data_IF_744408123130
#
_entry.id   IF_744408123130
#
_cell.length_a   1.000
_cell.length_b   1.000
_cell.length_c   1.000
_cell.angle_alpha   90.00
_cell.angle_beta   90.00
_cell.angle_gamma   90.00
#
_symmetry.space_group_name_H-M   'P 1'
#
loop_
_entity.id
_entity.type
_entity.pdbx_description
1 polymer ?
#
# COMPACT_ATOMS: atom_id res chain seq x y z
N UNK A 1 -15.40 7.58 -24.67
CA UNK A 1 -14.75 6.52 -24.77
C UNK A 1 -15.14 4.62 -24.11
N UNK A 2 -14.60 5.23 -22.59
CA UNK A 2 -15.32 4.12 -21.76
C UNK A 2 -16.85 4.00 -21.08
N UNK A 3 -17.24 5.28 -20.95
CA UNK A 3 -18.65 5.48 -21.18
C UNK A 3 -19.70 4.27 -21.83
N UNK A 4 -19.35 4.20 -23.26
CA UNK A 4 -20.16 3.21 -24.01
C UNK A 4 -19.54 1.88 -24.00
N UNK A 5 -18.88 1.29 -23.80
CA UNK A 5 -18.67 0.47 -23.54
C UNK A 5 -19.43 -0.46 -22.09
N UNK A 6 -19.02 0.44 -21.17
CA UNK A 6 -19.95 0.33 -20.06
C UNK A 6 -21.46 -0.21 -20.04
N UNK A 7 -22.09 0.66 -20.97
CA UNK A 7 -23.88 0.45 -20.86
C UNK A 7 -24.17 -0.84 -21.53
N UNK A 8 -23.59 -1.99 -22.14
CA UNK A 8 -23.82 -2.76 -22.59
C UNK A 8 -23.93 -3.82 -21.62
N UNK A 9 -24.85 -5.35 -21.63
CA UNK A 9 -25.13 -6.27 -20.46
C UNK A 9 -23.58 -7.34 -21.52
N UNK A 10 -22.33 -7.43 -20.72
CA UNK A 10 -21.12 -8.13 -21.05
C UNK A 10 -20.39 -8.84 -19.47
N UNK A 11 -20.07 -10.31 -19.56
CA UNK A 11 -19.44 -10.96 -19.52
C UNK A 11 -18.66 -10.12 -18.35
N UNK A 12 -18.81 -9.35 -17.15
CA UNK A 12 -17.35 -9.09 -16.28
C UNK A 12 -18.15 -7.51 -16.47
N UNK A 13 -19.18 -6.85 -16.89
CA UNK A 13 -19.13 -5.58 -16.39
C UNK A 13 -19.85 -4.99 -15.22
N UNK A 14 -20.60 -6.34 -14.33
CA UNK A 14 -20.37 -5.87 -13.20
C UNK A 14 -19.33 -5.94 -12.41
N UNK A 15 -18.51 -6.89 -12.76
CA UNK A 15 -17.28 -6.06 -12.09
C UNK A 15 -16.08 -5.13 -12.19
N UNK A 16 -16.26 -4.83 -13.19
CA UNK A 16 -15.84 -3.33 -13.87
C UNK A 16 -16.44 -2.44 -13.43
N UNK A 17 -18.30 -2.27 -13.07
CA UNK A 17 -18.53 -1.30 -12.86
C UNK A 17 -18.46 -1.13 -10.76
N UNK A 18 -18.08 -1.95 -10.33
CA UNK A 18 -17.44 -2.32 -8.66
C UNK A 18 -16.23 -1.90 -8.58
N UNK A 19 -15.37 -2.19 -9.33
CA UNK A 19 -13.91 -1.28 -9.50
C UNK A 19 -13.69 -0.41 -9.86
N UNK A 20 -14.42 0.31 -10.47
CA UNK A 20 -14.62 1.87 -10.66
C UNK A 20 -15.29 2.55 -9.81
N UNK A 21 -16.09 2.12 -8.30
CA UNK A 21 -16.49 2.36 -7.35
C UNK A 21 -15.13 2.64 -6.47
N UNK A 22 -14.91 1.54 -6.43
CA UNK A 22 -13.41 1.37 -5.90
C UNK A 22 -11.83 2.23 -6.84
N UNK A 23 -11.97 2.73 -8.20
CA UNK A 23 -10.83 3.41 -8.77
C UNK A 23 -10.19 4.40 -8.42
N UNK A 24 -9.03 4.08 -7.68
CA UNK A 24 -8.57 5.19 -7.04
C UNK A 24 -7.71 6.03 -7.76
N UNK A 25 -7.61 7.13 -8.30
CA UNK A 25 -6.82 7.55 -9.37
C UNK A 25 -5.08 7.54 -8.58
N UNK A 26 -5.10 7.34 -7.31
CA UNK A 26 -3.76 7.63 -6.27
C UNK A 26 -3.10 6.11 -6.66
N UNK A 27 -3.32 4.90 -7.04
CA UNK A 27 -2.93 3.56 -6.97
C UNK A 27 -2.37 3.86 -8.32
N UNK A 28 -0.45 3.68 -8.00
CA UNK A 28 0.39 3.90 -9.08
C UNK A 28 0.49 3.11 -9.73
N UNK A 29 -0.04 1.61 -9.68
CA UNK A 29 0.09 0.32 -10.23
C UNK A 29 -0.80 -0.79 -9.68
N UNK A 30 -1.04 -1.37 -10.58
CA UNK A 30 -2.06 -2.69 -10.63
C UNK A 30 -2.16 -3.61 -9.17
N UNK A 31 -1.04 -3.53 -8.80
CA UNK A 31 -0.91 -4.45 -7.58
C UNK A 31 -1.57 -3.18 -5.91
N UNK A 32 -1.09 -2.32 -6.17
CA UNK A 32 -1.61 -1.61 -5.33
C UNK A 32 -3.02 -1.45 -5.14
N UNK A 33 -3.77 -1.34 -6.60
CA UNK A 33 -5.34 -1.83 -6.35
C UNK A 33 -5.59 -2.82 -6.08
N UNK A 34 -4.84 -3.95 -6.50
CA UNK A 34 -5.07 -5.33 -6.11
C UNK A 34 -4.76 -5.85 -4.70
N UNK A 35 -4.12 -5.16 -3.88
CA UNK A 35 -4.55 -5.21 -2.28
C UNK A 35 -5.33 -4.12 -2.11
N UNK A 36 -5.39 -3.41 -2.06
CA UNK A 36 -6.68 -2.52 -2.07
C UNK A 36 -8.08 -2.97 -2.20
N UNK A 37 -8.03 -3.91 -2.83
CA UNK A 37 -9.44 -4.75 -3.27
C UNK A 37 -9.77 -5.85 -2.24
N UNK A 38 -8.70 -6.61 -1.57
CA UNK A 38 -8.25 -6.92 -0.53
C UNK A 38 -8.57 -6.87 0.82
N UNK A 39 -8.13 -5.77 0.71
CA UNK A 39 -8.41 -4.94 2.21
C UNK A 39 -10.10 -4.64 2.81
N UNK A 40 -10.44 -4.00 1.10
CA UNK A 40 -12.02 -3.81 1.43
C UNK A 40 -12.63 -5.11 1.71
N UNK A 41 -11.91 -6.25 0.72
CA UNK A 41 -13.11 -7.40 0.81
C UNK A 41 -13.00 -8.27 1.94
N UNK A 42 -11.77 -8.01 3.12
CA UNK A 42 -11.38 -8.58 4.17
C UNK A 42 -12.26 -6.86 5.48
N UNK A 43 -12.57 -6.44 4.71
CA UNK A 43 -13.49 -5.53 5.42
C UNK A 43 -12.38 -4.43 6.62
N UNK A 44 -11.08 -4.60 6.25
CA UNK A 44 -10.14 -3.87 6.87
C UNK A 44 -10.29 -1.98 6.92
N UNK A 45 -9.85 -1.36 7.91
CA UNK A 45 -9.89 0.23 7.88
C UNK A 45 -9.35 0.90 6.20
N UNK A 46 -9.70 1.55 5.76
CA UNK A 46 -9.47 2.39 4.72
C UNK A 46 -8.07 3.14 4.68
N UNK A 47 -6.87 2.66 4.37
CA UNK A 47 -5.43 4.12 4.49
C UNK A 47 -6.15 4.76 3.57
N UNK A 48 -5.03 5.72 4.19
CA UNK A 48 -4.32 7.01 3.37
C UNK A 48 -3.93 6.55 2.13
N UNK A 49 -3.88 6.68 0.59
CA UNK A 49 -3.49 6.40 -0.06
C UNK A 49 -2.33 7.25 -0.84
N UNK A 50 -0.89 6.88 -0.89
CA UNK A 50 0.35 7.48 -1.16
C UNK A 50 0.40 8.76 -0.44
N UNK A 51 0.36 8.39 1.06
CA UNK A 51 0.68 9.70 1.95
C UNK A 51 2.12 10.01 2.50
N UNK A 52 2.05 11.19 2.16
CA UNK A 52 3.89 11.76 2.51
C UNK A 52 3.97 12.23 4.01
N UNK A 53 4.80 11.96 4.46
CA UNK A 53 5.37 11.79 5.80
C UNK A 53 6.42 12.97 5.87
N UNK A 54 6.48 13.92 6.88
CA UNK A 54 7.39 14.97 6.69
C UNK A 54 8.00 15.20 8.33
N UNK A 55 9.27 15.40 8.33
CA UNK A 55 9.44 16.11 9.70
C UNK A 55 8.95 16.75 10.62
N UNK A 56 9.58 16.98 11.87
CA UNK A 56 9.52 18.03 12.85
C UNK A 56 9.57 19.57 12.31
N UNK A 57 10.65 19.88 11.40
CA UNK A 57 10.69 20.89 10.72
C UNK A 57 9.90 21.29 9.54
N UNK A 58 9.05 19.94 9.00
CA UNK A 58 8.20 19.84 7.76
C UNK A 58 8.84 19.53 6.58
N UNK A 59 10.20 18.84 6.58
CA UNK A 59 10.92 18.15 5.34
C UNK A 59 10.79 16.97 5.57
N UNK A 60 10.89 16.84 3.74
CA UNK A 60 10.03 15.62 3.42
C UNK A 60 10.74 14.41 3.85
N UNK A 61 10.31 13.45 4.21
CA UNK A 61 11.14 11.93 4.30
C UNK A 61 10.60 11.25 3.83
N UNK A 62 9.09 10.69 3.58
CA UNK A 62 9.08 9.58 2.65
C UNK A 62 7.56 10.00 1.88
N UNK A 63 7.06 8.88 0.89
CA UNK A 63 5.69 8.70 0.49
C UNK A 63 5.63 7.75 0.89
N UNK A 64 4.82 7.04 0.76
CA UNK A 64 4.22 5.24 1.29
C UNK A 64 2.95 5.00 0.64
N UNK A 65 2.42 3.66 -0.05
CA UNK A 65 1.61 3.23 -0.80
C UNK A 65 -0.01 3.29 0.34
N UNK A 66 0.23 2.90 1.15
CA UNK A 66 -0.82 2.94 2.42
C UNK A 66 -0.46 3.33 3.75
N UNK A 67 -1.40 4.25 4.47
CA UNK A 67 -0.93 4.61 5.78
C UNK A 67 -2.20 4.69 6.90
N UNK A 68 -2.69 4.20 7.73
CA UNK A 68 -3.49 3.93 8.76
C UNK A 68 -2.80 4.69 9.60
N UNK A 69 -3.54 6.11 10.30
CA UNK A 69 -3.19 7.00 10.92
C UNK A 69 -2.25 7.53 11.55
N UNK A 70 -0.93 7.34 10.44
CA UNK A 70 0.57 7.61 10.52
C UNK A 70 1.05 6.88 11.59
N UNK A 71 0.66 5.38 12.14
CA UNK A 71 1.40 4.72 12.50
C UNK A 71 1.61 3.42 12.36
N UNK A 72 0.88 2.53 11.19
CA UNK A 72 1.51 1.62 10.36
C UNK A 72 1.48 2.13 8.74
N UNK A 73 2.35 1.87 7.88
CA UNK A 73 2.79 2.04 6.72
C UNK A 73 2.29 0.55 6.14
N UNK A 74 2.19 0.51 4.89
CA UNK A 74 1.95 -0.43 3.64
C UNK A 74 2.73 -0.34 2.49
N UNK A 75 3.55 -1.30 2.09
CA UNK A 75 3.91 -1.07 0.85
C UNK A 75 4.30 -1.91 0.21
N UNK A 76 3.32 -2.14 -1.05
CA UNK A 76 3.66 -3.04 -2.05
C UNK A 76 4.94 -2.89 -3.18
N UNK A 77 5.63 -4.41 -3.58
CA UNK A 77 6.35 -4.47 -4.28
C UNK A 77 7.41 -3.75 -3.50
N UNK A 78 7.94 -3.30 -1.87
CA UNK A 78 8.99 -3.51 -1.91
C UNK A 78 10.42 -4.38 -2.01
N UNK A 79 9.98 -4.97 -2.73
CA UNK A 79 11.47 -5.71 -3.88
C UNK A 79 11.65 -3.97 -4.57
N UNK A 80 12.80 -3.85 -3.99
CA UNK A 80 13.93 -2.80 -4.96
C UNK A 80 14.03 -3.07 -5.92
N UNK A 81 13.38 -2.38 -7.00
CA UNK A 81 13.17 -2.07 -8.23
C UNK A 81 15.19 -1.77 -8.59
N UNK A 82 15.91 -1.90 -8.18
CA UNK A 82 17.27 -1.51 -8.54
C UNK A 82 17.33 -0.77 -10.11
N UNK A 83 17.06 -1.64 -10.81
CA UNK A 83 17.52 -1.05 -12.34
C UNK A 83 16.59 -0.13 -13.09
N UNK A 84 15.83 0.55 -11.90
CA UNK A 84 14.44 1.69 -11.92
C UNK A 84 14.53 2.65 -11.28
N UNK A 85 15.26 2.54 -10.13
CA UNK A 85 15.76 3.42 -8.91
C UNK A 85 16.97 3.87 -9.31
N UNK A 86 17.94 3.52 -9.70
CA UNK A 86 19.41 3.91 -10.45
C UNK A 86 19.44 5.52 -11.26
N UNK A 87 19.46 6.19 -11.00
CA UNK A 87 20.22 7.77 -11.08
C UNK A 87 21.22 7.78 -11.93
N UNK A 88 21.74 7.99 -13.07
CA UNK A 88 22.88 8.06 -14.01
C UNK A 88 24.07 7.95 -13.05
N UNK A 89 24.71 7.27 -12.97
CA UNK A 89 26.05 6.77 -12.31
C UNK A 89 26.01 6.04 -10.79
N UNK A 90 24.46 6.10 -10.16
CA UNK A 90 24.52 5.38 -9.08
C UNK A 90 24.86 3.87 -9.00
N UNK A 91 25.64 3.43 -8.01
CA UNK A 91 25.43 1.59 -8.13
C UNK A 91 24.02 1.37 -7.14
N UNK A 92 23.72 -0.31 -7.71
CA UNK A 92 22.84 -0.70 -6.48
C UNK A 92 22.58 -0.49 -5.49
N UNK A 93 23.96 -0.71 -4.26
CA UNK A 93 23.89 -1.02 -3.42
C UNK A 93 23.64 0.64 -2.46
N UNK A 94 24.03 1.63 -3.28
CA UNK A 94 23.80 3.18 -2.95
C UNK A 94 21.66 3.43 -2.73
N UNK A 95 21.24 2.49 -3.87
CA UNK A 95 19.91 2.44 -3.74
C UNK A 95 19.41 1.62 -2.33
N UNK A 96 20.12 0.58 -1.99
CA UNK A 96 19.90 -0.10 -0.84
C UNK A 96 19.90 1.00 0.23
N UNK A 97 21.35 1.72 0.14
CA UNK A 97 21.38 2.58 1.81
C UNK A 97 19.92 3.05 1.29
N UNK A 98 19.62 3.97 0.59
CA UNK A 98 18.73 5.25 0.30
C UNK A 98 17.13 4.81 1.21
N UNK A 99 16.95 3.31 0.76
CA UNK A 99 16.03 2.62 0.92
C UNK A 99 15.91 2.34 2.30
N UNK A 100 17.05 1.79 2.96
CA UNK A 100 17.27 1.38 4.46
C UNK A 100 17.00 2.95 5.02
N UNK A 101 17.54 4.01 4.98
CA UNK A 101 17.85 4.94 5.20
C UNK A 101 16.24 5.53 5.59
N UNK A 102 15.53 5.70 4.99
CA UNK A 102 14.13 5.83 4.22
C UNK A 102 13.12 5.37 5.64
N UNK A 103 13.41 3.59 5.63
CA UNK A 103 12.69 2.85 6.51
C UNK A 103 12.88 3.10 8.35
N UNK A 104 14.35 3.00 8.08
CA UNK A 104 14.89 4.32 9.03
C UNK A 104 14.07 5.38 10.27
N UNK A 105 14.31 6.60 9.18
CA UNK A 105 13.32 7.64 9.42
C UNK A 105 12.32 7.66 9.49
N UNK A 106 11.28 6.87 8.82
CA UNK A 106 9.54 6.49 9.81
C UNK A 106 10.12 5.55 10.57
N UNK A 107 10.71 5.03 10.95
CA UNK A 107 10.72 4.18 12.48
C UNK A 107 10.94 5.31 13.36
N UNK A 108 12.08 6.22 13.50
CA UNK A 108 12.46 7.38 13.95
C UNK A 108 11.22 8.00 14.21
N UNK A 109 10.31 8.32 13.44
CA UNK A 109 8.59 8.85 13.96
C UNK A 109 7.98 7.57 14.47
N UNK A 110 8.27 6.77 14.92
CA UNK A 110 7.71 5.39 15.76
C UNK A 110 6.42 4.85 14.69
N UNK A 111 6.71 5.17 13.32
CA UNK A 111 5.70 4.32 12.44
C UNK A 111 6.02 2.67 12.14
N UNK A 112 5.15 1.73 12.45
CA UNK A 112 5.51 0.62 11.67
C UNK A 112 5.46 0.67 9.80
N UNK A 113 6.36 -0.01 9.56
CA UNK A 113 6.46 -0.17 7.97
C UNK A 113 6.26 -2.16 7.83
N UNK A 114 5.16 -2.43 7.33
CA UNK A 114 4.55 -3.88 6.59
C UNK A 114 5.19 -3.45 4.84
N UNK A 115 5.31 -5.01 4.59
CA UNK A 115 5.93 -4.66 2.84
C UNK A 115 5.13 -6.18 2.66
N UNK A 116 4.70 -6.36 1.09
CA UNK A 116 4.46 -7.55 0.48
C UNK A 116 4.59 -7.37 -0.92
N UNK A 117 4.51 -8.16 -1.75
CA UNK A 117 4.74 -8.78 -2.76
C UNK A 117 3.57 -9.58 -3.47
N UNK A 118 4.16 -9.47 -5.08
CA UNK A 118 2.81 -10.14 -5.67
C UNK A 118 3.34 -11.80 -5.27
N UNK A 119 3.45 -12.11 -4.62
CA UNK A 119 3.68 -13.65 -4.19
C UNK A 119 2.67 -13.83 -2.42
N UNK A 120 2.54 -12.59 -1.76
CA UNK A 120 1.81 -12.65 -1.10
C UNK A 120 0.31 -12.13 -1.09
N UNK A 121 0.23 -11.46 -2.34
CA UNK A 121 -1.03 -11.24 -2.78
C UNK A 121 -1.63 -12.44 -3.30
N UNK A 122 -1.18 -13.05 -4.22
CA UNK A 122 -1.52 -14.57 -4.94
C UNK A 122 -1.55 -15.54 -3.64
N UNK A 123 -1.02 -15.35 -2.13
CA UNK A 123 -1.57 -16.43 -1.41
C UNK A 123 -2.50 -15.88 -0.14
N UNK A 124 -2.83 -14.62 -0.51
CA UNK A 124 -3.82 -13.78 0.28
C UNK A 124 -2.98 -13.65 1.37
N UNK A 125 -2.06 -13.71 1.58
CA UNK A 125 -1.30 -13.34 3.07
C UNK A 125 -1.66 -11.81 3.70
N UNK A 126 -1.59 -10.70 2.63
CA UNK A 126 -1.34 -9.32 2.95
C UNK A 126 -2.66 -9.14 3.56
N UNK A 127 -4.04 -9.39 3.94
CA UNK A 127 -4.91 -8.95 5.07
C UNK A 127 -4.34 -9.26 6.32
N UNK A 128 -4.02 -10.80 6.24
CA UNK A 128 -3.44 -10.88 7.69
C UNK A 128 -2.50 -10.55 8.01
N UNK A 129 -1.32 -10.23 7.23
CA UNK A 129 -0.06 -9.18 7.79
C UNK A 129 -0.71 -7.61 8.31
N UNK A 130 -1.59 -7.03 7.68
CA UNK A 130 -1.86 -6.02 7.67
C UNK A 130 -3.01 -5.79 9.13
N UNK A 131 -3.93 -6.92 9.19
CA UNK A 131 -4.76 -7.11 10.22
C UNK A 131 -3.92 -7.07 11.37
N UNK A 132 -2.88 -7.86 11.60
CA UNK A 132 -1.89 -8.32 12.77
C UNK A 132 -1.35 -6.81 12.97
N UNK A 133 -1.18 -5.94 12.62
CA UNK A 133 -0.13 -4.85 12.71
C UNK A 133 -1.28 -3.84 13.14
N UNK A 134 -2.64 -3.73 12.39
CA UNK A 134 -3.94 -2.81 13.00
C UNK A 134 -3.85 -3.20 14.22
N UNK A 135 -4.50 -4.66 15.13
CA UNK A 135 -4.35 -5.21 16.02
C UNK A 135 -3.01 -4.34 17.13
N UNK A 136 -2.11 -5.34 16.87
CA UNK A 136 -0.92 -5.06 17.74
C UNK A 136 -0.91 -3.05 18.01
N UNK A 137 -1.10 -2.40 17.19
CA UNK A 137 -0.87 -0.99 17.45
C UNK A 137 -2.52 -0.34 17.73
N UNK A 138 -3.05 -1.39 17.92
CA UNK A 138 -4.88 -0.78 18.70
C UNK A 138 -5.26 0.49 17.73
N UNK A 139 -4.83 0.11 16.38
CA UNK A 139 -6.14 0.83 15.00
C UNK A 139 -7.31 -0.14 15.08
N UNK A 140 -7.55 -1.08 15.84
CA UNK A 140 -8.94 -1.90 15.50
C UNK A 140 -8.68 -2.42 17.08
N UNK A 141 -9.83 -2.78 17.25
CA UNK A 141 -10.12 -3.78 17.97
C UNK A 141 -10.85 -5.62 17.37
N UNK A 142 -10.22 -6.50 17.32
CA UNK A 142 -10.90 -7.55 16.95
C UNK A 142 -11.98 -7.74 17.84
N UNK A 143 -12.98 -8.44 17.68
CA UNK A 143 -14.26 -8.86 18.27
C UNK A 143 -13.65 -10.07 19.39
N UNK A 144 -13.96 -9.99 20.45
CA UNK A 144 -14.22 -10.77 21.40
C UNK A 144 -14.42 -12.47 20.29
N UNK A 145 -13.55 -13.16 20.35
CA UNK A 145 -14.19 -14.93 20.30
C UNK A 145 -15.03 -15.35 20.46
N UNK A 146 -16.35 -15.22 20.36
CA UNK A 146 -17.53 -15.77 20.97
C UNK A 146 -17.18 -17.72 21.18
#
# INVERSE_FOLDING_TARGET
>A
LMTKMLAGKRRGVGLARRALHHADGRSENPGESWSRAQMIEAGLPAPRLQHTFRDVDGEHVARTDFDWGGRLVGEFDGKVKYAKLLKPGEDATEVVVREKRREDELRAMGIMVVRWTWDDLRAGRVTALIRRWLVTLALIVEPASA
#
